data_IF_633004618730
#
_entry.id   IF_633004618730
#
_cell.length_a   1.000
_cell.length_b   1.000
_cell.length_c   1.000
_cell.angle_alpha   90.00
_cell.angle_beta   90.00
_cell.angle_gamma   90.00
#
_symmetry.space_group_name_H-M   'P 1'
#
loop_
_entity.id
_entity.type
_entity.pdbx_description
1 polymer ?
#
# COMPACT_ATOMS: atom_id res chain seq x y z
N UNK A 1 24.01 54.57 -21.40
CA UNK A 1 22.93 55.72 -22.04
C UNK A 1 23.39 56.26 -23.73
N UNK A 2 22.72 55.93 -23.94
CA UNK A 2 22.29 57.06 -25.56
C UNK A 2 23.30 56.50 -26.29
N UNK A 3 23.25 56.22 -27.96
CA UNK A 3 21.72 56.25 -28.37
C UNK A 3 21.69 55.64 -30.08
N UNK A 4 20.54 55.46 -30.25
CA UNK A 4 19.94 55.08 -31.96
C UNK A 4 20.67 55.99 -32.84
N UNK A 5 20.45 55.36 -33.91
CA UNK A 5 20.13 55.83 -35.36
C UNK A 5 20.60 55.07 -36.20
N UNK A 6 19.50 54.37 -37.19
CA UNK A 6 19.87 54.18 -38.34
C UNK A 6 19.17 55.12 -39.73
N UNK A 7 18.71 54.45 -40.43
CA UNK A 7 19.63 54.34 -41.60
C UNK A 7 19.47 55.27 -43.04
N UNK A 8 20.66 55.25 -44.12
CA UNK A 8 20.44 55.11 -45.17
C UNK A 8 21.73 55.22 -45.98
N UNK A 9 22.11 54.61 -47.05
CA UNK A 9 21.36 53.93 -48.50
C UNK A 9 22.66 53.94 -49.40
N UNK A 10 22.09 52.85 -50.20
CA UNK A 10 22.44 52.26 -51.55
C UNK A 10 24.27 51.94 -51.95
N UNK A 11 24.17 50.82 -52.47
CA UNK A 11 25.08 50.53 -53.18
C UNK A 11 24.97 49.12 -52.79
N UNK A 12 24.86 47.92 -54.24
CA UNK A 12 24.71 47.06 -54.40
C UNK A 12 24.83 46.77 -55.93
N UNK A 13 25.67 46.14 -56.74
CA UNK A 13 26.53 44.61 -56.71
C UNK A 13 27.91 44.70 -57.38
N UNK A 14 28.85 43.95 -57.04
CA UNK A 14 29.81 43.38 -57.65
C UNK A 14 29.85 41.81 -57.40
N UNK A 15 29.41 41.41 -58.51
CA UNK A 15 29.19 39.74 -58.30
C UNK A 15 31.28 39.47 -58.85
N UNK A 16 31.95 38.86 -58.19
CA UNK A 16 32.97 37.88 -58.40
C UNK A 16 33.05 36.94 -57.41
N UNK A 17 32.14 35.69 -57.43
CA UNK A 17 32.44 35.08 -58.22
C UNK A 17 33.57 33.85 -57.77
N UNK A 18 33.04 33.29 -56.42
CA UNK A 18 34.05 32.06 -56.73
C UNK A 18 33.32 30.97 -56.09
N UNK A 19 33.43 30.35 -57.17
CA UNK A 19 32.37 28.67 -57.28
C UNK A 19 33.67 27.86 -56.06
N UNK A 20 33.14 27.31 -55.50
CA UNK A 20 32.97 25.30 -55.08
C UNK A 20 32.96 25.20 -54.42
N UNK A 21 31.56 24.07 -54.41
CA UNK A 21 31.59 22.69 -53.68
C UNK A 21 30.94 22.79 -52.04
N UNK A 22 30.07 22.21 -51.57
CA UNK A 22 29.26 20.59 -52.40
C UNK A 22 29.11 20.40 -50.73
N UNK A 23 27.73 19.51 -51.40
CA UNK A 23 26.44 18.78 -50.04
C UNK A 23 26.26 19.26 -48.70
N UNK A 24 24.95 19.45 -49.08
CA UNK A 24 23.86 18.14 -48.89
C UNK A 24 23.66 17.08 -47.26
N UNK A 25 22.94 17.22 -46.87
CA UNK A 25 22.22 16.51 -45.72
C UNK A 25 21.69 17.14 -44.87
N UNK A 26 20.23 17.45 -44.74
CA UNK A 26 19.18 17.05 -43.80
C UNK A 26 19.23 15.86 -42.90
N UNK A 27 19.47 15.64 -41.82
CA UNK A 27 18.22 14.85 -40.83
C UNK A 27 18.76 15.03 -39.46
N UNK A 28 17.42 15.88 -38.67
CA UNK A 28 16.46 14.38 -38.34
C UNK A 28 17.08 14.37 -36.42
N UNK A 29 17.02 14.61 -35.98
CA UNK A 29 16.66 14.88 -34.31
C UNK A 29 16.67 13.98 -33.61
N UNK A 30 17.74 12.88 -33.31
CA UNK A 30 17.40 11.78 -32.44
C UNK A 30 17.59 12.43 -31.36
N UNK A 31 16.65 12.41 -30.46
CA UNK A 31 16.61 13.15 -29.42
C UNK A 31 16.43 11.55 -28.56
N UNK A 32 17.59 10.75 -27.82
CA UNK A 32 17.61 9.68 -27.31
C UNK A 32 17.08 10.71 -26.39
N UNK A 33 15.42 10.16 -25.86
CA UNK A 33 15.10 10.52 -24.52
C UNK A 33 15.83 8.98 -23.87
N UNK A 34 16.57 9.26 -22.31
CA UNK A 34 17.09 8.38 -21.62
C UNK A 34 16.38 7.21 -21.39
N UNK A 35 16.03 6.38 -21.83
CA UNK A 35 14.74 4.83 -21.20
C UNK A 35 15.20 5.19 -19.74
N UNK A 36 14.01 6.47 -19.11
CA UNK A 36 13.50 6.67 -17.80
C UNK A 36 13.81 4.92 -16.84
N UNK A 37 14.79 4.47 -16.29
CA UNK A 37 15.12 3.24 -15.47
C UNK A 37 13.67 2.57 -15.18
N UNK A 38 13.45 1.66 -15.53
CA UNK A 38 12.37 1.07 -15.00
C UNK A 38 12.40 1.01 -13.68
N UNK A 39 11.71 2.13 -12.91
CA UNK A 39 12.01 1.69 -11.26
C UNK A 39 11.28 0.36 -11.41
N UNK A 40 12.57 -0.75 -10.56
CA UNK A 40 12.27 -2.00 -10.48
C UNK A 40 10.74 -1.72 -9.56
N UNK A 41 9.47 -2.27 -9.55
CA UNK A 41 8.49 -2.40 -8.44
C UNK A 41 9.36 -2.95 -7.14
N UNK A 42 9.20 -1.96 -6.19
CA UNK A 42 9.59 -1.93 -4.91
C UNK A 42 8.26 -2.93 -4.53
N UNK A 43 8.79 -4.20 -3.85
CA UNK A 43 8.04 -5.12 -3.54
C UNK A 43 6.86 -4.47 -2.28
N UNK A 44 5.83 -4.57 -2.79
CA UNK A 44 4.59 -3.75 -1.68
C UNK A 44 4.89 -4.83 -1.00
N UNK A 45 5.81 -5.01 -0.12
CA UNK A 45 5.72 -5.65 1.32
C UNK A 45 4.25 -5.08 2.59
N UNK A 46 3.42 -5.65 1.92
CA UNK A 46 1.96 -5.61 3.32
C UNK A 46 2.12 -6.20 4.01
N UNK A 47 3.15 -5.05 4.96
CA UNK A 47 3.41 -5.44 6.36
C UNK A 47 1.51 -5.29 6.82
N UNK A 48 0.90 -6.58 6.86
CA UNK A 48 -0.09 -6.33 7.36
C UNK A 48 0.05 -5.91 9.19
N UNK A 49 -0.95 -5.70 9.41
CA UNK A 49 -0.59 -5.80 11.00
C UNK A 49 -0.62 -6.66 12.44
N UNK A 50 0.75 -6.53 12.81
CA UNK A 50 0.61 -7.86 13.47
C UNK A 50 -0.05 -7.78 14.49
N UNK A 51 -1.22 -8.87 14.82
CA UNK A 51 -2.09 -9.28 16.31
C UNK A 51 -0.84 -10.18 17.10
N UNK A 52 -0.54 -9.80 18.39
CA UNK A 52 -0.07 -10.03 19.45
C UNK A 52 -1.16 -11.03 20.28
N UNK A 53 -0.70 -11.93 20.45
CA UNK A 53 -2.11 -12.75 21.52
C UNK A 53 -2.34 -11.98 22.12
N UNK A 54 -1.65 -11.48 23.48
CA UNK A 54 -2.19 -10.40 24.32
C UNK A 54 -3.34 -9.59 23.41
N UNK A 55 -2.90 -8.82 22.93
CA UNK A 55 -4.30 -7.68 22.26
C UNK A 55 -5.33 -8.31 21.69
N UNK A 56 -5.62 -9.64 21.23
CA UNK A 56 -6.72 -10.48 20.94
C UNK A 56 -7.46 -10.82 22.02
N UNK A 57 -6.70 -11.48 23.41
CA UNK A 57 -7.52 -11.60 24.63
C UNK A 57 -7.81 -10.23 25.30
N UNK A 58 -7.01 -9.07 25.08
CA UNK A 58 -7.79 -8.22 25.83
C UNK A 58 -9.18 -7.66 24.97
N UNK A 59 -9.16 -8.11 23.50
CA UNK A 59 -10.23 -7.42 22.28
C UNK A 59 -11.58 -8.32 22.88
N UNK A 60 -11.25 -10.16 23.20
CA UNK A 60 -12.48 -10.75 23.22
C UNK A 60 -12.52 -10.15 24.75
N UNK A 61 -12.24 -10.18 25.52
CA UNK A 61 -12.40 -9.86 26.82
C UNK A 61 -13.40 -8.68 27.04
N UNK A 62 -12.86 -7.68 25.94
CA UNK A 62 -13.64 -5.83 26.30
C UNK A 62 -14.91 -6.57 25.64
N UNK A 63 -14.87 -7.58 24.57
CA UNK A 63 -16.62 -7.82 23.74
C UNK A 63 -17.05 -8.48 24.79
N UNK A 64 -16.96 -9.98 25.60
CA UNK A 64 -17.34 -10.09 26.72
C UNK A 64 -17.93 -9.46 27.65
N UNK A 65 -17.44 -8.54 27.78
CA UNK A 65 -18.20 -7.25 29.11
C UNK A 65 -19.13 -6.77 28.40
N UNK A 66 -19.48 -6.69 27.07
CA UNK A 66 -21.06 -6.14 26.76
C UNK A 66 -22.09 -7.36 26.37
N UNK A 67 -21.51 -8.74 26.63
CA UNK A 67 -22.37 -9.42 26.39
C UNK A 67 -21.70 -11.07 25.63
N UNK A 68 -22.72 -12.06 25.49
CA UNK A 68 -21.87 -12.88 24.94
C UNK A 68 -21.89 -12.86 23.21
N UNK A 69 -20.95 -13.52 22.63
CA UNK A 69 -20.79 -13.06 21.50
C UNK A 69 -20.85 -14.87 20.68
N UNK A 70 -20.33 -15.04 19.51
CA UNK A 70 -20.03 -15.71 18.63
C UNK A 70 -19.00 -15.71 18.36
N UNK A 71 -17.76 -16.98 18.02
CA UNK A 71 -16.62 -16.94 17.82
C UNK A 71 -16.84 -16.56 15.79
N UNK A 72 -17.64 -16.87 15.43
CA UNK A 72 -17.66 -16.81 14.25
C UNK A 72 -17.99 -15.06 13.25
N UNK A 73 -18.43 -14.37 14.45
CA UNK A 73 -18.57 -12.77 14.11
C UNK A 73 -17.06 -12.03 14.23
N UNK A 74 -16.14 -12.78 15.09
CA UNK A 74 -15.06 -12.54 15.65
C UNK A 74 -13.42 -12.58 14.24
N UNK A 75 -13.95 -14.46 13.90
CA UNK A 75 -13.62 -14.34 12.70
C UNK A 75 -14.02 -13.72 11.64
N UNK A 76 -14.69 -13.31 11.21
CA UNK A 76 -15.50 -12.98 10.14
C UNK A 76 -14.93 -11.08 10.12
N UNK A 77 -14.78 -10.63 11.23
CA UNK A 77 -14.33 -9.15 11.26
C UNK A 77 -12.51 -9.26 11.02
N UNK A 78 -12.03 -10.69 11.14
CA UNK A 78 -10.61 -10.37 11.20
C UNK A 78 -10.22 -10.02 9.63
N UNK A 79 -9.18 -9.35 9.45
CA UNK A 79 -8.43 -8.80 8.04
C UNK A 79 -8.40 -9.85 7.27
N UNK A 80 -7.15 -10.92 7.99
CA UNK A 80 -6.91 -12.06 7.15
C UNK A 80 -7.00 -13.13 8.10
N UNK A 81 -6.57 -14.01 7.39
CA UNK A 81 -6.09 -15.64 7.82
C UNK A 81 -5.60 -15.99 9.47
N UNK A 82 -4.42 -15.31 9.57
CA UNK A 82 -3.45 -15.07 10.23
C UNK A 82 -3.95 -14.23 11.92
N UNK A 83 -4.87 -13.12 11.39
CA UNK A 83 -5.65 -12.52 12.65
C UNK A 83 -6.96 -13.90 13.03
N UNK A 84 -7.58 -14.43 12.07
CA UNK A 84 -8.38 -15.48 12.33
C UNK A 84 -7.91 -16.29 13.10
N UNK A 85 -7.22 -16.96 12.86
CA UNK A 85 -5.98 -17.95 14.05
C UNK A 85 -5.33 -17.69 15.06
N UNK A 86 -5.31 -16.32 15.13
CA UNK A 86 -4.41 -16.08 16.22
C UNK A 86 -6.06 -15.19 17.28
N UNK A 87 -7.06 -14.91 17.15
CA UNK A 87 -8.13 -14.95 17.19
C UNK A 87 -8.83 -16.21 18.00
N UNK A 88 -8.72 -17.40 17.15
CA UNK A 88 -9.02 -18.29 17.70
C UNK A 88 -8.13 -19.11 18.95
N UNK A 89 -7.01 -18.77 18.74
CA UNK A 89 -5.97 -19.42 19.57
C UNK A 89 -6.07 -18.33 20.99
N UNK A 90 -6.66 -17.21 21.07
CA UNK A 90 -6.49 -16.54 22.12
C UNK A 90 -8.23 -16.85 22.75
N UNK A 91 -9.25 -16.98 22.06
CA UNK A 91 -10.10 -17.72 22.60
C UNK A 91 -9.76 -19.17 23.60
N UNK A 92 -8.96 -20.10 23.11
CA UNK A 92 -8.84 -21.19 23.68
C UNK A 92 -7.78 -20.75 24.98
N UNK A 93 -7.07 -19.60 24.81
CA UNK A 93 -5.79 -19.45 26.05
C UNK A 93 -7.19 -18.86 27.15
N UNK A 94 -8.14 -17.91 26.81
CA UNK A 94 -9.35 -17.85 27.71
C UNK A 94 -9.78 -18.93 28.25
N UNK A 95 -10.36 -19.96 27.64
CA UNK A 95 -10.96 -21.41 27.71
C UNK A 95 -9.41 -22.11 28.98
N UNK A 96 -8.59 -22.33 28.67
CA UNK A 96 -7.50 -22.71 29.34
C UNK A 96 -7.39 -21.87 30.80
N UNK A 97 -7.42 -20.84 30.55
CA UNK A 97 -7.49 -19.92 31.42
C UNK A 97 -9.29 -20.02 33.16
N UNK A 98 -9.77 -20.86 32.07
CA UNK A 98 -11.15 -20.56 33.07
C UNK A 98 -11.97 -19.56 33.19
N UNK A 99 -11.46 -18.69 32.34
CA UNK A 99 -11.98 -17.10 31.94
C UNK A 99 -13.21 -17.29 31.42
N UNK A 100 -13.61 -17.96 30.22
CA UNK A 100 -14.18 -17.97 30.14
C UNK A 100 -15.49 -19.52 30.05
N UNK A 101 -16.84 -19.85 29.49
CA UNK A 101 -17.39 -20.57 29.02
C UNK A 101 -18.04 -20.68 28.01
N UNK A 102 -18.03 -22.38 27.16
CA UNK A 102 -18.19 -21.91 25.53
C UNK A 102 -19.08 -23.45 25.42
N UNK A 103 -20.19 -23.27 24.75
CA UNK A 103 -20.90 -23.55 24.30
C UNK A 103 -20.89 -24.32 22.97
N UNK A 104 -20.75 -25.69 22.22
CA UNK A 104 -20.56 -26.03 20.79
C UNK A 104 -21.46 -27.33 20.75
N UNK A 105 -22.38 -27.04 19.78
CA UNK A 105 -23.58 -28.16 20.08
C UNK A 105 -23.58 -29.52 19.16
N UNK A 106 -22.39 -28.92 18.01
CA UNK A 106 -22.25 -29.98 16.81
C UNK A 106 -20.63 -29.64 16.16
N UNK A 107 -20.21 -30.70 15.90
CA UNK A 107 -18.44 -30.71 15.38
C UNK A 107 -18.60 -29.48 13.92
N UNK A 108 -18.02 -28.05 14.55
CA UNK A 108 -17.64 -27.11 13.23
C UNK A 108 -18.82 -26.35 13.43
N UNK A 109 -20.18 -26.83 14.19
CA UNK A 109 -20.65 -25.53 14.58
C UNK A 109 -20.53 -24.38 15.01
N UNK A 110 -21.58 -23.07 14.95
CA UNK A 110 -21.22 -22.51 15.73
C UNK A 110 -21.10 -22.53 17.56
N UNK A 111 -20.28 -21.38 17.93
CA UNK A 111 -19.51 -21.06 19.05
C UNK A 111 -19.32 -20.26 19.98
N UNK A 112 -20.25 -20.63 20.86
CA UNK A 112 -21.03 -19.31 21.74
C UNK A 112 -20.08 -19.17 22.72
N UNK A 113 -19.54 -17.88 23.35
CA UNK A 113 -18.69 -17.57 24.48
C UNK A 113 -19.81 -16.75 25.25
N UNK A 114 -18.87 -16.71 26.60
CA UNK A 114 -19.64 -16.25 27.86
C UNK A 114 -18.93 -15.97 28.68
N UNK A 115 -18.59 -14.96 29.35
CA UNK A 115 -18.03 -14.39 30.75
C UNK A 115 -18.50 -15.65 31.51
N UNK A 116 -17.08 -16.30 32.05
CA UNK A 116 -17.48 -17.28 33.32
C UNK A 116 -17.40 -16.61 34.81
N UNK A 117 -18.92 -16.74 35.39
CA UNK A 117 -18.41 -15.53 36.74
C UNK A 117 -17.80 -16.16 37.82
N UNK A 118 -16.77 -15.19 38.44
CA UNK A 118 -16.06 -16.31 39.30
C UNK A 118 -17.06 -16.61 40.20
N UNK A 119 -16.42 -18.01 41.12
CA UNK A 119 -17.31 -18.45 41.92
C UNK A 119 -16.62 -17.93 43.42
N UNK A 120 -17.82 -16.85 44.08
CA UNK A 120 -17.53 -16.87 45.18
C UNK A 120 -17.39 -17.72 46.21
#
# INVERSE_FOLDING_TARGET
MGGRGPPASRGIPRLQGDRRRAAGARAAGNFLVPSAARIPPRPLVVHGRTWTLQEKLDLITDRLRRGPIELVDLILESEDRLEAVVTFVALLELIRRSAVRVRQKERFGPIHVETREPVA
#
